data_IF_384529854371
#
_entry.id   IF_384529854371
#
_cell.length_a   1.000
_cell.length_b   1.000
_cell.length_c   1.000
_cell.angle_alpha   90.00
_cell.angle_beta   90.00
_cell.angle_gamma   90.00
#
_symmetry.space_group_name_H-M   'P 1'
#
loop_
_entity.id
_entity.type
_entity.pdbx_description
1 polymer ?
#
# COMPACT_ATOMS: atom_id res chain seq x y z
N UNK A 1 18.96 -3.54 -6.37
CA UNK A 1 18.90 -2.35 -6.72
C UNK A 1 18.83 -1.77 -7.90
N UNK A 2 17.55 -0.75 -8.19
CA UNK A 2 17.34 -0.03 -9.86
C UNK A 2 18.56 1.33 -9.55
N UNK A 3 18.77 1.66 -10.89
CA UNK A 3 19.66 3.01 -11.03
C UNK A 3 18.88 4.11 -10.87
N UNK A 4 19.15 5.16 -9.90
CA UNK A 4 18.21 6.04 -9.96
C UNK A 4 17.40 6.87 -11.01
N UNK A 5 17.64 6.95 -12.37
CA UNK A 5 17.13 6.94 -13.54
C UNK A 5 16.09 6.40 -13.64
N UNK A 6 16.45 5.03 -13.47
CA UNK A 6 15.34 4.53 -13.60
C UNK A 6 13.95 3.91 -12.49
N UNK A 7 14.44 4.53 -11.62
CA UNK A 7 13.15 4.99 -10.43
C UNK A 7 12.43 6.57 -10.66
N UNK A 8 13.39 7.25 -11.25
CA UNK A 8 12.21 8.49 -11.52
C UNK A 8 11.42 8.46 -12.85
N UNK A 9 12.26 7.75 -13.76
CA UNK A 9 11.52 7.46 -15.11
C UNK A 9 9.86 6.89 -14.84
N UNK A 10 10.11 5.33 -13.77
CA UNK A 10 8.93 5.03 -13.31
C UNK A 10 8.07 5.74 -12.71
N UNK A 11 8.42 6.51 -11.49
CA UNK A 11 7.35 7.57 -10.89
C UNK A 11 7.18 8.84 -12.01
N UNK A 12 7.67 9.34 -12.82
CA UNK A 12 7.06 10.03 -14.36
C UNK A 12 6.01 9.22 -14.65
N UNK A 13 6.06 8.02 -15.01
CA UNK A 13 5.20 7.48 -15.76
C UNK A 13 3.80 7.30 -14.83
N UNK A 14 3.52 7.07 -13.85
CA UNK A 14 2.54 7.44 -12.28
C UNK A 14 2.00 8.52 -12.33
N UNK A 15 2.49 9.57 -12.59
CA UNK A 15 2.25 11.26 -12.72
C UNK A 15 0.79 11.29 -13.53
N UNK A 16 -0.07 11.48 -12.75
CA UNK A 16 -1.91 12.45 -12.98
C UNK A 16 -1.68 13.72 -12.46
N UNK A 17 -1.65 14.48 -13.88
CA UNK A 17 -2.07 16.20 -13.78
C UNK A 17 -2.75 16.04 -12.54
N UNK A 18 -2.67 17.36 -11.53
CA UNK A 18 -3.83 17.85 -10.67
C UNK A 18 -4.91 18.35 -11.59
N UNK A 19 -6.17 18.11 -10.64
CA UNK A 19 -7.45 18.18 -11.04
C UNK A 19 -8.26 17.28 -12.38
N UNK A 20 -7.10 15.85 -12.68
CA UNK A 20 -7.68 14.97 -13.69
C UNK A 20 -7.63 14.11 -12.61
N UNK A 21 -9.01 13.48 -13.38
CA UNK A 21 -9.57 11.67 -12.58
C UNK A 21 -9.09 11.04 -13.67
N UNK A 22 -8.26 10.02 -12.52
CA UNK A 22 -7.81 8.85 -13.16
C UNK A 22 -8.27 8.11 -14.45
N UNK A 23 -9.73 7.95 -14.43
CA UNK A 23 -11.23 6.98 -14.95
C UNK A 23 -11.12 8.38 -16.31
N UNK A 24 -10.20 9.39 -16.43
CA UNK A 24 -10.96 10.42 -17.57
C UNK A 24 -9.50 10.43 -18.63
N UNK A 25 -8.28 9.90 -18.09
CA UNK A 25 -7.38 9.66 -18.70
C UNK A 25 -7.23 8.74 -19.93
N UNK A 26 -6.56 9.06 -21.06
CA UNK A 26 -6.65 7.86 -22.54
C UNK A 26 -6.30 6.53 -22.11
N UNK A 27 -6.61 5.63 -22.85
CA UNK A 27 -6.45 3.95 -22.42
C UNK A 27 -4.98 3.61 -22.79
N UNK A 28 -4.14 4.26 -23.68
CA UNK A 28 -3.06 4.01 -23.46
C UNK A 28 -2.28 4.58 -22.74
N UNK A 29 -2.53 5.85 -21.71
CA UNK A 29 -1.88 6.73 -20.68
C UNK A 29 -2.21 5.48 -19.59
N UNK A 30 -4.03 5.00 -19.17
CA UNK A 30 -4.26 3.93 -18.41
C UNK A 30 -3.56 2.63 -18.45
N UNK A 31 -3.11 2.00 -19.52
CA UNK A 31 -2.65 0.64 -19.41
C UNK A 31 -0.69 0.84 -19.39
N UNK A 32 -0.35 1.80 -19.59
CA UNK A 32 0.97 2.55 -19.30
C UNK A 32 1.14 2.92 -17.48
N UNK A 33 0.30 3.32 -16.93
CA UNK A 33 -0.08 3.56 -15.85
C UNK A 33 0.14 1.93 -14.31
N UNK A 34 -1.09 1.31 -15.26
CA UNK A 34 -1.16 -0.62 -14.90
C UNK A 34 0.33 -1.06 -14.75
N UNK A 35 0.77 -1.26 -16.30
CA UNK A 35 1.95 -1.66 -16.31
C UNK A 35 3.40 -0.99 -15.27
N UNK A 36 3.56 -0.36 -15.73
CA UNK A 36 4.17 0.55 -14.43
C UNK A 36 4.28 0.13 -13.23
N UNK A 37 2.72 0.44 -12.41
CA UNK A 37 2.14 -0.54 -11.26
C UNK A 37 2.73 -1.93 -10.52
N UNK A 38 2.10 -2.40 -12.26
CA UNK A 38 2.36 -4.17 -11.39
C UNK A 38 4.07 -4.23 -12.17
N UNK A 39 4.85 -3.70 -12.71
CA UNK A 39 6.53 -3.76 -12.84
C UNK A 39 7.31 -3.46 -11.73
N UNK A 40 6.55 -2.49 -10.44
CA UNK A 40 6.99 -2.16 -9.38
C UNK A 40 7.20 -2.77 -8.55
N UNK A 41 5.70 -3.21 -8.51
CA UNK A 41 5.06 -4.75 -7.39
C UNK A 41 6.02 -5.61 -7.83
N UNK A 42 6.36 -6.33 -9.01
CA UNK A 42 7.03 -7.41 -9.29
C UNK A 42 8.68 -7.14 -8.91
N UNK A 43 9.30 -5.77 -8.66
CA UNK A 43 10.53 -5.73 -8.36
C UNK A 43 10.65 -5.64 -7.18
N UNK A 44 9.76 -5.61 -6.50
CA UNK A 44 9.45 -5.42 -4.69
C UNK A 44 9.19 -6.76 -4.24
N UNK A 45 8.35 -8.02 -5.39
CA UNK A 45 8.29 -8.94 -4.94
C UNK A 45 9.78 -9.76 -5.19
N UNK A 46 10.69 -9.58 -5.98
CA UNK A 46 11.49 -10.21 -6.73
C UNK A 46 12.80 -9.49 -5.60
N UNK A 47 12.87 -9.15 -4.33
CA UNK A 47 13.47 -8.28 -3.09
C UNK A 47 14.20 -7.32 -4.09
N UNK A 48 14.01 -6.75 -5.01
CA UNK A 48 14.30 -5.14 -6.20
C UNK A 48 14.26 -3.75 -5.19
N UNK A 49 14.63 -3.14 -3.86
CA UNK A 49 14.85 -2.08 -3.81
C UNK A 49 14.51 -1.00 -4.48
N UNK A 50 14.17 0.40 -4.06
CA UNK A 50 14.88 1.32 -4.43
C UNK A 50 15.76 2.05 -3.90
N UNK A 51 16.94 2.77 -4.34
CA UNK A 51 18.08 2.87 -3.86
C UNK A 51 17.84 4.16 -3.10
N UNK A 52 16.98 5.25 -3.25
CA UNK A 52 16.82 6.42 -2.75
C UNK A 52 15.73 6.55 -1.64
N UNK A 53 15.65 6.84 -0.62
CA UNK A 53 14.03 6.98 0.31
C UNK A 53 13.20 7.99 -0.39
N UNK A 54 13.81 9.26 -0.88
CA UNK A 54 12.95 10.18 -1.20
C UNK A 54 12.06 9.35 -2.26
N UNK A 55 12.03 8.42 -2.83
CA UNK A 55 11.30 7.57 -4.46
C UNK A 55 10.00 6.93 -3.46
N UNK A 56 10.12 6.68 -2.54
CA UNK A 56 9.24 5.83 -1.42
C UNK A 56 8.34 6.71 -1.80
N UNK A 57 8.33 8.06 -0.37
CA UNK A 57 7.57 9.10 -0.60
C UNK A 57 6.93 9.54 -1.98
N UNK A 58 7.42 9.45 -3.21
CA UNK A 58 6.62 10.01 -4.27
C UNK A 58 6.20 8.82 -4.61
N UNK A 59 6.42 7.26 -4.67
CA UNK A 59 5.31 6.30 -4.85
C UNK A 59 4.32 6.32 -4.19
N UNK A 60 4.82 6.37 -2.98
CA UNK A 60 3.16 6.42 -1.76
C UNK A 60 2.50 7.76 -2.42
N UNK A 61 2.36 8.72 -2.32
CA UNK A 61 2.04 9.81 -2.73
C UNK A 61 1.08 9.29 -4.60
N UNK A 62 1.65 8.53 -5.53
CA UNK A 62 1.09 8.33 -6.62
C UNK A 62 -0.08 7.34 -6.90
N UNK A 63 0.88 5.98 -5.85
CA UNK A 63 -0.32 4.94 -5.83
C UNK A 63 -1.18 5.40 -4.57
N UNK A 64 -1.24 6.32 -3.75
CA UNK A 64 -2.14 6.93 -3.20
C UNK A 64 -3.39 7.62 -3.99
N UNK A 65 -3.22 8.41 -5.28
CA UNK A 65 -3.81 8.96 -5.74
C UNK A 65 -4.27 8.33 -7.24
N UNK A 66 -3.75 6.92 -7.40
CA UNK A 66 -3.70 5.92 -8.48
C UNK A 66 -5.17 5.35 -7.74
N UNK A 67 -5.44 4.34 -6.47
CA UNK A 67 -6.28 3.79 -5.61
C UNK A 67 -7.24 4.60 -5.09
N UNK A 68 -7.30 6.25 -4.75
CA UNK A 68 -8.57 7.16 -4.35
C UNK A 68 -9.21 7.25 -5.16
N UNK A 69 -10.80 7.40 -4.74
CA UNK A 69 -11.65 7.47 -5.94
C UNK A 69 -11.64 6.74 -7.33
N UNK A 70 -11.39 5.55 -7.09
CA UNK A 70 -11.24 4.32 -8.50
C UNK A 70 -12.67 3.13 -7.42
N UNK A 71 -13.05 2.42 -9.12
CA UNK A 71 -13.86 1.18 -8.18
C UNK A 71 -12.64 0.06 -9.10
N UNK A 72 -11.71 0.16 -9.86
CA UNK A 72 -10.99 -0.93 -10.36
C UNK A 72 -10.25 -1.48 -9.41
N UNK A 73 -10.72 -2.63 -9.29
CA UNK A 73 -10.43 -3.69 -7.90
C UNK A 73 -8.55 -4.18 -8.60
N UNK A 74 -8.56 -3.94 -9.58
CA UNK A 74 -6.82 -4.14 -10.10
C UNK A 74 -5.50 -3.34 -10.16
N UNK A 75 -6.44 -2.22 -10.22
CA UNK A 75 -5.43 -1.37 -9.52
C UNK A 75 -5.16 -1.01 -7.82
N UNK A 76 -6.44 -1.15 -7.50
CA UNK A 76 -6.21 -1.38 -5.79
C UNK A 76 -5.56 -2.51 -5.26
N UNK A 77 -5.45 -3.33 -5.97
CA UNK A 77 -4.47 -4.80 -5.56
C UNK A 77 -3.04 -4.45 -5.82
N UNK A 78 -2.73 -3.95 -6.88
CA UNK A 78 -1.41 -2.84 -7.48
C UNK A 78 -1.28 -2.05 -5.99
N UNK A 79 -2.17 -1.22 -5.79
CA UNK A 79 -1.48 0.10 -4.56
C UNK A 79 -1.40 -1.01 -3.51
N UNK A 80 -2.48 -1.77 -2.97
CA UNK A 80 -2.28 -2.26 -1.98
C UNK A 80 -0.69 -3.37 -1.62
N UNK A 81 -0.25 -3.84 -2.64
CA UNK A 81 1.10 -4.94 -2.67
C UNK A 81 1.84 -3.76 -2.41
N UNK A 82 2.13 -2.57 -3.19
CA UNK A 82 2.94 -1.29 -3.28
C UNK A 82 3.03 -0.66 -1.50
N UNK A 83 1.98 -0.35 -0.56
CA UNK A 83 1.44 0.07 0.30
C UNK A 83 2.39 -1.27 1.94
N UNK A 84 1.98 -2.40 1.04
CA UNK A 84 2.58 -3.31 1.88
C UNK A 84 4.15 -3.63 2.08
N UNK A 85 4.64 -3.51 0.94
CA UNK A 85 5.87 -3.58 0.69
C UNK A 85 7.01 -2.32 1.46
N UNK A 86 6.20 -1.02 1.04
CA UNK A 86 6.71 0.38 1.94
C UNK A 86 6.16 0.27 3.89
N UNK A 87 5.29 -0.67 3.74
CA UNK A 87 4.88 -0.50 5.22
C UNK A 87 6.29 -1.46 5.74
N UNK A 88 6.91 -2.40 5.56
CA UNK A 88 7.91 -3.22 5.84
C UNK A 88 9.51 -2.42 5.92
N UNK A 89 9.45 -1.96 4.76
CA UNK A 89 10.58 -1.35 4.53
C UNK A 89 11.30 -0.41 5.36
N UNK A 90 12.41 -0.64 5.39
CA UNK A 90 13.07 0.12 6.58
C UNK A 90 13.70 1.20 6.00
N UNK A 91 14.08 1.45 5.04
CA UNK A 91 14.68 2.69 3.86
C UNK A 91 13.94 3.64 3.97
N UNK A 92 12.52 3.70 4.54
CA UNK A 92 11.55 4.41 3.95
C UNK A 92 11.07 5.52 5.67
N UNK A 93 11.11 6.42 5.02
CA UNK A 93 10.38 7.58 6.21
C UNK A 93 9.41 7.06 6.92
N UNK A 94 9.16 6.93 8.37
CA UNK A 94 8.49 6.51 9.81
C UNK A 94 6.85 7.14 9.07
N UNK A 95 6.77 8.55 8.83
CA UNK A 95 5.68 9.10 8.25
C UNK A 95 5.17 8.56 6.64
N UNK A 96 5.69 7.82 5.80
CA UNK A 96 5.26 7.31 4.78
C UNK A 96 4.57 6.14 4.77
N UNK A 97 5.84 5.07 5.75
CA UNK A 97 5.31 3.93 6.69
C UNK A 97 4.18 3.97 6.98
N UNK A 98 4.09 4.88 8.08
CA UNK A 98 2.96 5.34 8.78
C UNK A 98 1.34 5.32 7.88
N UNK A 99 1.42 5.96 6.92
CA UNK A 99 0.59 6.43 6.06
C UNK A 99 0.19 5.12 5.18
N UNK A 100 0.94 3.96 4.38
CA UNK A 100 0.92 3.17 4.23
C UNK A 100 0.11 2.34 4.70
N UNK A 101 0.48 2.12 6.33
CA UNK A 101 -0.53 1.46 7.00
C UNK A 101 -1.98 2.00 7.33
N UNK A 102 -1.99 3.14 7.85
CA UNK A 102 -3.26 3.78 7.76
C UNK A 102 -4.08 3.78 6.88
N UNK A 103 -3.83 3.51 5.91
CA UNK A 103 -4.10 3.46 4.47
C UNK A 103 -4.51 2.19 4.19
N UNK A 104 -3.89 1.05 4.57
CA UNK A 104 -4.64 -0.96 5.11
C UNK A 104 -5.10 -1.04 5.42
N UNK A 105 -5.02 -0.55 6.79
CA UNK A 105 -6.16 -0.18 7.60
C UNK A 105 -7.48 0.19 7.07
N UNK A 106 -7.69 1.57 6.93
CA UNK A 106 -8.46 1.81 6.12
C UNK A 106 -9.35 0.97 5.21
N UNK A 107 -8.27 0.77 4.07
CA UNK A 107 -9.01 -0.37 3.15
C UNK A 107 -9.54 -1.52 3.71
N UNK A 108 -9.26 -2.27 4.87
CA UNK A 108 -9.65 -3.76 5.20
C UNK A 108 -10.26 -3.11 5.72
N UNK A 109 -10.82 -2.07 6.79
CA UNK A 109 -12.17 -1.90 7.40
C UNK A 109 -13.28 -1.35 6.84
N UNK A 110 -13.07 -0.65 5.89
CA UNK A 110 -13.92 0.57 5.42
C UNK A 110 -14.33 0.46 4.14
N UNK A 111 -13.48 -0.27 3.50
CA UNK A 111 -13.63 -0.27 2.00
C UNK A 111 -15.08 -0.58 1.56
N UNK A 112 -15.41 -0.21 0.26
CA UNK A 112 -17.44 -0.36 -0.30
C UNK A 112 -17.20 -2.11 -0.49
N UNK A 113 -16.58 -2.68 -1.59
CA UNK A 113 -16.01 -3.31 -1.97
C UNK A 113 -15.25 -4.81 -1.30
N UNK A 114 -15.40 -5.77 -0.67
CA UNK A 114 -15.29 -7.31 -0.03
C UNK A 114 -13.94 -7.38 -0.28
N UNK A 115 -13.96 -7.51 -1.84
CA UNK A 115 -12.36 -8.11 -2.74
C UNK A 115 -11.02 -7.01 -1.95
N UNK A 116 -11.42 -5.94 -2.04
CA UNK A 116 -10.68 -4.82 -1.48
C UNK A 116 -10.06 -5.31 -0.08
N UNK A 117 -11.21 -5.40 0.87
CA UNK A 117 -11.36 -5.62 2.22
C UNK A 117 -10.44 -6.85 2.72
N UNK A 118 -10.57 -7.82 1.80
CA UNK A 118 -9.90 -9.11 1.69
C UNK A 118 -8.27 -8.84 1.28
N UNK A 119 -7.90 -8.57 0.36
CA UNK A 119 -6.87 -8.30 -0.20
C UNK A 119 -6.10 -6.94 0.99
N UNK A 120 -6.37 -5.72 1.42
CA UNK A 120 -5.70 -5.40 2.64
C UNK A 120 -5.31 -6.15 3.60
N UNK A 121 -6.89 -6.97 4.06
CA UNK A 121 -6.48 -7.76 5.20
C UNK A 121 -5.36 -8.49 4.85
N UNK A 122 -5.09 -9.50 4.05
CA UNK A 122 -3.42 -10.19 3.45
C UNK A 122 -2.77 -9.63 3.57
N UNK A 123 -2.65 -8.28 3.40
CA UNK A 123 -1.56 -7.44 2.97
C UNK A 123 -0.88 -7.05 4.40
N UNK A 124 -1.96 -6.62 5.00
CA UNK A 124 -1.84 -6.19 6.74
C UNK A 124 -0.46 -7.21 7.43
N UNK A 125 -1.85 -8.86 7.34
CA UNK A 125 -1.30 -9.95 8.01
C UNK A 125 0.46 -10.14 7.56
N UNK A 126 1.06 -9.88 6.77
CA UNK A 126 1.67 -9.77 5.82
C UNK A 126 2.96 -9.03 6.54
N UNK A 127 2.50 -7.94 6.89
CA UNK A 127 3.23 -6.38 7.10
C UNK A 127 3.45 -6.62 9.01
N UNK A 128 2.23 -7.29 9.89
CA UNK A 128 2.55 -7.65 11.02
C UNK A 128 3.02 -9.25 11.04
N UNK A 129 2.81 -9.92 10.19
CA UNK A 129 3.63 -11.16 10.77
C UNK A 129 5.57 -10.65 10.34
N UNK A 130 5.89 -9.81 9.59
CA UNK A 130 6.94 -9.71 9.27
C UNK A 130 7.77 -8.25 10.65
N UNK A 131 6.70 -7.83 11.15
CA UNK A 131 7.06 -7.00 12.15
C UNK A 131 7.07 -7.03 13.77
N UNK A 132 5.89 -7.94 14.33
CA UNK A 132 5.77 -8.35 15.33
C UNK A 132 4.70 -9.91 14.93
N UNK A 133 5.35 -10.95 14.42
CA UNK A 133 4.27 -12.57 14.18
C UNK A 133 4.34 -12.90 15.81
N UNK A 134 4.05 -11.95 16.28
CA UNK A 134 3.51 -13.17 18.43
C UNK A 134 1.98 -11.87 18.26
N UNK A 135 1.80 -10.92 17.54
CA UNK A 135 0.70 -10.04 17.83
C UNK A 135 -0.24 -10.65 17.65
N UNK A 136 -1.48 -10.97 19.29
CA UNK A 136 -3.24 -11.05 19.10
C UNK A 136 -3.76 -10.98 18.31
N UNK A 137 -3.36 -9.83 17.30
CA UNK A 137 -3.88 -9.55 15.84
C UNK A 137 -3.95 -10.52 14.17
N UNK A 138 -3.20 -10.75 14.33
CA UNK A 138 -3.04 -11.55 13.52
C UNK A 138 -4.22 -13.15 13.18
N UNK A 139 -4.33 -13.20 14.86
CA UNK A 139 -5.45 -14.17 15.16
C UNK A 139 -6.86 -13.35 14.51
N UNK A 140 -7.33 -12.16 14.52
CA UNK A 140 -8.13 -11.30 13.98
C UNK A 140 -8.31 -11.21 13.04
N UNK A 141 -7.37 -10.79 11.96
CA UNK A 141 -7.20 -10.72 10.71
C UNK A 141 -7.27 -12.02 9.97
N UNK A 142 -6.69 -13.15 10.26
CA UNK A 142 -7.44 -14.69 9.70
C UNK A 142 -9.05 -14.76 9.79
N UNK A 143 -9.59 -14.46 11.39
CA UNK A 143 -11.11 -15.10 11.54
C UNK A 143 -12.10 -14.17 11.40
N UNK A 144 -11.71 -12.49 10.68
CA UNK A 144 -12.75 -11.68 10.82
C UNK A 144 -13.09 -12.03 9.06
N UNK A 145 -14.28 -12.10 8.92
CA UNK A 145 -15.41 -11.98 7.86
C UNK A 145 -15.07 -11.08 6.79
N UNK A 146 -13.59 -10.38 6.51
CA UNK A 146 -13.52 -9.57 5.63
C UNK A 146 -14.52 -8.94 4.28
N UNK A 147 -14.83 -9.76 3.67
CA UNK A 147 -15.89 -9.84 2.34
C UNK A 147 -17.00 -9.74 2.70
N UNK A 148 -17.75 -10.06 4.10
CA UNK A 148 -19.25 -9.92 4.04
C UNK A 148 -19.83 -8.38 4.48
N UNK A 149 -18.55 -8.03 5.64
CA UNK A 149 -19.16 -6.66 6.02
C UNK A 149 -18.20 -5.80 6.60
N UNK A 150 -18.09 -4.47 6.27
CA UNK A 150 -17.43 -3.70 6.77
C UNK A 150 -17.43 -4.05 8.33
N UNK A 151 -15.90 -4.18 9.14
CA UNK A 151 -15.67 -4.14 10.43
C UNK A 151 -15.50 -2.78 11.42
N UNK A 152 -15.87 -1.73 10.36
CA UNK A 152 -16.11 -0.69 10.87
C UNK A 152 -15.04 0.54 11.70
N UNK A 153 -15.34 1.40 12.51
CA UNK A 153 -14.57 2.23 13.21
C UNK A 153 -14.04 1.07 14.22
N UNK A 154 -14.14 0.68 15.16
CA UNK A 154 -13.60 0.37 15.99
C UNK A 154 -12.59 -0.85 16.16
N UNK A 155 -12.93 -1.53 14.76
CA UNK A 155 -11.66 -2.69 14.18
C UNK A 155 -10.71 -1.48 13.99
N UNK A 156 -10.68 -0.46 12.83
CA UNK A 156 -9.91 0.41 12.90
C UNK A 156 -9.34 0.84 13.27
N UNK A 157 -9.62 1.68 14.56
CA UNK A 157 -8.60 1.73 15.83
C UNK A 157 -7.72 1.04 16.49
N UNK A 158 -8.64 -0.10 16.43
CA UNK A 158 -7.37 -1.09 17.18
C UNK A 158 -6.33 -1.43 15.97
N UNK A 159 -6.85 -1.45 15.13
CA UNK A 159 -5.14 -2.28 13.83
C UNK A 159 -4.01 -0.62 13.71
N UNK A 160 -5.12 0.37 13.48
CA UNK A 160 -4.30 1.51 13.88
C UNK A 160 -3.56 1.92 15.26
N UNK A 161 -3.96 1.15 16.10
CA UNK A 161 -3.08 1.63 17.65
C UNK A 161 -2.31 0.46 17.35
N UNK A 162 -2.50 -1.40 17.10
CA UNK A 162 -1.19 -2.16 16.55
C UNK A 162 -0.17 -1.43 15.89
N UNK A 163 -0.50 -1.26 14.12
CA UNK A 163 0.65 -0.78 13.47
C UNK A 163 1.52 0.32 13.60
N UNK A 164 0.78 1.36 13.91
CA UNK A 164 1.46 2.32 14.49
C UNK A 164 2.41 2.91 15.55
N UNK A 165 2.25 1.93 16.79
CA UNK A 165 2.83 2.22 18.00
C UNK A 165 4.33 0.61 17.30
N UNK A 166 3.87 -0.13 16.81
CA UNK A 166 5.30 -1.32 16.41
C UNK A 166 6.46 -0.37 15.53
N UNK A 167 7.40 0.08 16.32
CA UNK A 167 8.80 0.23 15.85
C UNK A 167 8.79 1.85 15.35
N UNK A 168 8.87 3.29 16.10
CA UNK A 168 9.99 3.42 16.00
C UNK A 168 11.00 2.55 16.47
N UNK A 169 12.30 2.31 16.10
CA UNK A 169 13.40 1.16 15.70
C UNK A 169 13.83 1.88 16.96
N UNK A 170 14.05 1.74 18.88
CA UNK A 170 15.13 2.42 19.33
C UNK A 170 16.32 1.83 19.12
N UNK A 171 17.21 2.62 18.16
CA UNK A 171 18.90 2.72 17.85
C UNK A 171 19.46 1.83 18.78
N UNK A 172 19.98 0.98 18.63
CA UNK A 172 20.75 -0.44 18.81
C UNK A 172 22.35 0.31 18.40
#
# INVERSE_FOLDING_TARGET
MISENTTVALLTLLKVPAGVQVSSLDRRVLKTIHATMNLIVKLFEAGIDFANPVHYDALYVRAYNLHINTSNVSRIALAVRIFQHISTCENVSVKTRNGCRKRLCWLCCDHVNGHVRVSAADALFEVINETDPEDSVIKMLETTPWELEKAGPTLLKTLEKVLLTTHAPETR
#
